data_IF_462575783304
#
_entry.id   IF_462575783304
#
_cell.length_a   1.000
_cell.length_b   1.000
_cell.length_c   1.000
_cell.angle_alpha   90.00
_cell.angle_beta   90.00
_cell.angle_gamma   90.00
#
_symmetry.space_group_name_H-M   'P 1'
#
loop_
_entity.id
_entity.type
_entity.pdbx_description
1 polymer ?
#
# COMPACT_ATOMS: atom_id res chain seq x y z
N UNK A 1 -6.32 41.32 -19.46
CA UNK A 1 -5.96 40.24 -18.82
C UNK A 1 -6.61 39.83 -17.52
N UNK A 2 -7.79 39.00 -17.76
CA UNK A 2 -8.09 38.62 -16.39
C UNK A 2 -7.41 37.40 -15.99
N UNK A 3 -6.87 37.17 -14.83
CA UNK A 3 -6.01 36.23 -14.37
C UNK A 3 -7.34 35.14 -14.07
N UNK A 4 -7.01 34.06 -14.20
CA UNK A 4 -8.58 32.52 -14.17
C UNK A 4 -8.36 32.34 -12.79
N UNK A 5 -9.43 32.16 -12.33
CA UNK A 5 -9.54 32.04 -11.02
C UNK A 5 -9.29 30.60 -11.01
N UNK A 6 -8.41 29.70 -10.22
CA UNK A 6 -8.30 28.72 -9.49
C UNK A 6 -8.50 27.43 -10.73
N UNK A 7 -7.65 26.88 -11.35
CA UNK A 7 -7.47 25.25 -11.36
C UNK A 7 -6.41 25.33 -10.00
N UNK A 8 -7.57 24.46 -9.13
CA UNK A 8 -6.69 23.95 -8.03
C UNK A 8 -6.07 22.60 -8.20
N UNK A 9 -4.72 22.82 -8.40
CA UNK A 9 -4.29 21.38 -8.40
C UNK A 9 -4.89 19.95 -8.07
N UNK A 10 -5.06 19.35 -8.75
CA UNK A 10 -4.97 18.02 -8.75
C UNK A 10 -4.26 17.58 -7.11
N UNK A 11 -4.36 17.02 -5.62
CA UNK A 11 -3.42 16.99 -4.80
C UNK A 11 -2.77 16.12 -5.23
N UNK A 12 -1.46 15.72 -5.81
CA UNK A 12 -1.03 14.85 -6.46
C UNK A 12 -1.09 13.07 -5.22
N UNK A 13 -0.99 12.23 -5.31
CA UNK A 13 -1.13 11.24 -5.27
C UNK A 13 -0.62 11.05 -4.01
N UNK A 14 0.78 11.78 -4.37
CA UNK A 14 1.80 11.81 -3.34
C UNK A 14 1.40 12.11 -1.89
N UNK A 15 0.45 13.42 -2.23
CA UNK A 15 0.35 14.51 -0.53
C UNK A 15 -0.95 13.90 -0.10
N UNK A 16 -1.82 12.80 -0.41
CA UNK A 16 -2.56 12.54 0.36
C UNK A 16 -2.36 10.52 0.34
N UNK A 17 -0.85 10.03 0.15
CA UNK A 17 -0.89 9.02 -0.08
C UNK A 17 -0.80 8.36 1.62
N UNK A 18 -1.44 7.53 1.86
CA UNK A 18 -1.68 6.80 3.57
C UNK A 18 -0.74 5.70 3.32
N UNK A 19 -0.17 5.23 2.90
CA UNK A 19 0.75 4.59 2.53
C UNK A 19 1.44 4.09 1.55
N UNK A 20 3.12 3.77 1.17
CA UNK A 20 3.85 3.18 -0.25
C UNK A 20 4.05 2.20 0.14
N UNK A 21 3.99 1.73 -1.53
CA UNK A 21 3.43 -0.09 -1.23
C UNK A 21 4.67 -0.04 -2.15
N UNK A 22 6.07 -0.65 -1.76
CA UNK A 22 6.94 -1.11 -2.45
C UNK A 22 6.98 -2.77 -2.94
N UNK A 23 7.74 -3.34 -3.48
CA UNK A 23 7.94 -4.66 -3.95
C UNK A 23 8.12 -5.49 -2.31
N UNK A 24 8.65 -5.14 -1.65
CA UNK A 24 8.75 -5.57 -0.02
C UNK A 24 7.61 -6.07 0.75
N UNK A 25 6.87 -4.58 0.62
CA UNK A 25 5.41 -4.50 1.41
C UNK A 25 5.06 -2.59 1.55
N UNK A 26 4.51 -2.79 2.57
CA UNK A 26 3.95 -1.36 2.47
C UNK A 26 4.72 -0.97 3.49
N UNK A 27 5.09 0.60 3.62
CA UNK A 27 5.83 1.48 3.89
C UNK A 27 4.84 2.77 4.52
N UNK A 28 5.70 3.38 5.59
CA UNK A 28 4.84 4.34 5.69
C UNK A 28 5.00 5.43 5.35
N UNK A 29 5.95 5.53 4.81
CA UNK A 29 6.79 6.87 3.91
C UNK A 29 7.34 6.22 2.51
N UNK A 30 7.10 7.40 1.72
CA UNK A 30 8.15 7.18 0.64
C UNK A 30 9.79 7.08 0.81
N UNK A 31 10.05 8.00 1.87
CA UNK A 31 11.61 7.65 2.06
C UNK A 31 12.12 6.59 3.22
N UNK A 32 10.96 6.06 4.26
CA UNK A 32 11.29 4.73 4.56
C UNK A 32 11.73 3.36 3.44
N UNK A 33 10.57 3.47 2.09
CA UNK A 33 10.36 2.45 1.33
C UNK A 33 12.44 2.72 0.33
N UNK A 34 12.35 3.84 0.09
CA UNK A 34 13.75 4.17 -0.48
C UNK A 34 14.84 3.66 0.27
N UNK A 35 14.84 3.99 1.83
CA UNK A 35 16.02 3.51 2.25
C UNK A 35 15.84 2.02 2.79
N UNK A 36 15.09 1.27 2.25
CA UNK A 36 14.99 -0.31 2.58
C UNK A 36 15.56 -0.78 1.26
N UNK A 37 15.57 0.14 0.31
CA UNK A 37 16.14 -0.31 -1.37
C UNK A 37 15.05 -0.49 -1.97
N UNK A 38 14.08 0.06 -2.26
CA UNK A 38 12.97 0.10 -3.03
C UNK A 38 13.12 0.52 -3.98
N UNK A 39 13.54 -0.06 -5.24
CA UNK A 39 13.41 0.77 -6.81
C UNK A 39 12.02 1.28 -6.69
N UNK A 40 11.38 0.66 -7.07
CA UNK A 40 9.48 1.37 -7.20
C UNK A 40 8.96 1.21 -6.27
N UNK A 41 8.37 2.46 -5.77
CA UNK A 41 7.27 2.57 -4.70
C UNK A 41 6.34 3.40 -5.50
N UNK A 42 4.74 3.01 -4.53
CA UNK A 42 3.35 3.46 -5.30
C UNK A 42 2.79 4.07 -4.04
N UNK A 43 2.53 5.36 -3.97
CA UNK A 43 1.61 5.95 -4.00
C UNK A 43 0.16 5.72 -2.93
N UNK A 44 -0.05 4.66 -1.55
CA UNK A 44 -1.48 4.17 -1.36
C UNK A 44 -2.58 4.78 -1.00
N UNK A 45 -3.89 4.92 -1.72
CA UNK A 45 -4.66 5.27 -0.87
C UNK A 45 -5.59 4.87 0.75
N UNK A 46 -5.81 5.73 1.59
CA UNK A 46 -6.73 4.89 2.88
C UNK A 46 -7.50 3.82 2.18
N UNK A 47 -8.13 4.21 1.08
CA UNK A 47 -9.48 3.04 0.65
C UNK A 47 -8.72 1.76 0.15
N UNK A 48 -7.92 1.68 -0.35
CA UNK A 48 -6.76 0.68 -1.12
C UNK A 48 -5.60 -0.05 0.16
N UNK A 49 -5.18 1.01 0.47
CA UNK A 49 -4.90 0.16 2.04
C UNK A 49 -6.11 -1.07 2.85
N UNK A 50 -6.87 -0.54 2.85
CA UNK A 50 -8.10 -0.96 3.82
C UNK A 50 -8.34 -2.93 2.58
N UNK A 51 -8.64 -2.15 1.49
CA UNK A 51 -8.64 -3.30 0.49
C UNK A 51 -7.47 -4.02 0.86
N UNK A 52 -6.38 -3.70 0.48
CA UNK A 52 -4.88 -4.59 0.75
C UNK A 52 -5.06 -5.79 2.03
N UNK A 53 -5.37 -4.63 3.03
CA UNK A 53 -5.50 -5.40 4.60
C UNK A 53 -6.78 -6.59 4.28
N UNK A 54 -7.57 -6.50 3.80
CA UNK A 54 -8.88 -7.51 3.54
C UNK A 54 -8.17 -8.54 3.33
N UNK A 55 -7.48 -8.22 1.23
CA UNK A 55 -7.11 -9.31 0.94
C UNK A 55 -6.13 -10.30 1.99
N UNK A 56 -5.18 -9.72 2.61
CA UNK A 56 -4.36 -10.46 3.16
C UNK A 56 -5.03 -11.46 4.30
N UNK A 57 -6.28 -10.69 5.02
CA UNK A 57 -6.75 -11.55 5.95
C UNK A 57 -7.28 -12.50 5.77
N UNK A 58 -7.59 -12.73 4.07
CA UNK A 58 -8.00 -14.01 3.48
C UNK A 58 -7.69 -15.25 3.38
N UNK A 59 -6.30 -14.35 2.79
CA UNK A 59 -5.03 -15.36 2.31
C UNK A 59 -4.60 -16.07 4.00
N UNK A 60 -4.21 -15.39 4.80
CA UNK A 60 -3.47 -15.81 6.39
C UNK A 60 -4.51 -16.84 6.88
N UNK A 61 -6.02 -17.04 6.42
CA UNK A 61 -7.28 -17.99 6.93
C UNK A 61 -7.21 -19.23 6.09
N UNK A 62 -6.60 -19.08 4.74
CA UNK A 62 -6.37 -20.14 4.02
C UNK A 62 -5.18 -21.08 4.36
N UNK A 63 -3.86 -20.44 4.78
CA UNK A 63 -2.57 -21.14 5.29
C UNK A 63 -2.58 -22.01 6.55
N UNK A 64 -3.54 -21.97 7.21
CA UNK A 64 -3.24 -22.13 8.62
C UNK A 64 -4.28 -23.20 8.74
N UNK A 65 -4.12 -24.63 8.26
CA UNK A 65 -4.75 -25.87 8.29
C UNK A 65 -3.29 -26.47 8.36
N UNK A 66 -3.54 -27.50 9.75
CA UNK A 66 -2.63 -27.72 9.84
C UNK A 66 -2.64 -28.87 9.24
N UNK A 67 -1.40 -29.62 8.60
CA UNK A 67 -1.31 -30.62 7.91
C UNK A 67 -1.46 -31.68 9.41
N UNK A 68 -2.25 -32.03 9.45
CA UNK A 68 -2.39 -33.91 10.24
C UNK A 68 -1.05 -34.55 9.64
N UNK A 69 -0.01 -34.80 10.26
CA UNK A 69 1.19 -35.74 9.91
C UNK A 69 0.43 -36.86 10.66
N UNK A 70 -0.46 -38.06 9.58
CA UNK A 70 -0.69 -39.77 10.37
C UNK A 70 0.67 -39.66 9.74
N UNK A 71 1.83 -39.68 10.93
CA UNK A 71 2.71 -40.86 11.17
C UNK A 71 1.75 -42.24 11.33
N UNK A 72 2.71 -43.30 11.00
CA UNK A 72 1.93 -44.58 10.58
C UNK A 72 1.19 -45.59 10.35
#
# INVERSE_FOLDING_TARGET
MKPTVNDCPVPDAEDNAAAWLGQAGLYRTRLEAVQNGEQHVEPVSDDELIELARGHVREGLSHTQPQKEKHS
#
